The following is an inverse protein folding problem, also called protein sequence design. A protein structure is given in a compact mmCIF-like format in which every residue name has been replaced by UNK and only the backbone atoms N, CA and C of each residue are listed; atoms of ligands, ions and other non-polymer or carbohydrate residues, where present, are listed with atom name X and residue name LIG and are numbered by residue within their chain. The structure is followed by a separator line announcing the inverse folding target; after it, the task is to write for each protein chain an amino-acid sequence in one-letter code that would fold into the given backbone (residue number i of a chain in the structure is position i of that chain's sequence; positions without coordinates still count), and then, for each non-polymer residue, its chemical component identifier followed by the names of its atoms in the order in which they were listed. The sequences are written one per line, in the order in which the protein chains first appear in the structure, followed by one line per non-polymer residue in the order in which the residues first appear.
data_IF_217217430197
#
_entry.id   IF_217217430197
#
_cell.length_a   1.000
_cell.length_b   1.000
_cell.length_c   1.000
_cell.angle_alpha   90.00
_cell.angle_beta   90.00
_cell.angle_gamma   90.00
#
_symmetry.space_group_name_H-M   'P 1'
#
loop_
_entity.id
_entity.type
_entity.pdbx_description
1 polymer ?
#
# COMPACT_ATOMS: atom_id res chain seq x y z
N UNK A 1 -32.62 -39.48 56.53
CA UNK A 1 -31.58 -37.75 56.06
C UNK A 1 -32.16 -37.51 54.52
N UNK A 2 -32.87 -37.38 53.70
CA UNK A 2 -32.91 -37.10 52.39
C UNK A 2 -32.06 -35.49 51.71
N UNK A 3 -31.52 -35.89 51.64
CA UNK A 3 -30.50 -34.98 50.24
C UNK A 3 -31.14 -34.80 49.52
N UNK A 4 -31.57 -33.06 49.10
CA UNK A 4 -32.02 -32.47 47.77
C UNK A 4 -30.88 -32.64 46.60
N UNK A 5 -30.90 -32.80 45.61
CA UNK A 5 -30.24 -32.97 44.94
C UNK A 5 -30.61 -31.54 43.70
N UNK A 6 -29.93 -29.90 43.71
CA UNK A 6 -29.91 -29.19 43.18
C UNK A 6 -29.58 -29.64 41.66
N UNK A 7 -30.81 -29.83 40.99
CA UNK A 7 -30.58 -29.79 39.75
C UNK A 7 -30.22 -28.68 39.20
N UNK A 8 -28.55 -28.43 38.81
CA UNK A 8 -28.66 -27.13 38.09
C UNK A 8 -29.26 -26.77 36.91
N UNK A 9 -30.54 -25.68 36.67
CA UNK A 9 -30.98 -25.55 35.26
C UNK A 9 -29.87 -25.13 34.15
N UNK A 10 -29.73 -25.14 32.76
CA UNK A 10 -29.11 -24.95 31.79
C UNK A 10 -28.96 -23.61 31.64
N UNK A 11 -28.17 -22.67 32.06
CA UNK A 11 -27.87 -21.21 31.50
C UNK A 11 -27.99 -21.14 30.08
N UNK A 12 -29.48 -20.75 29.84
CA UNK A 12 -29.66 -20.41 28.39
C UNK A 12 -28.70 -18.92 28.45
N UNK A 13 -28.11 -18.57 27.74
CA UNK A 13 -27.40 -17.53 26.90
C UNK A 13 -28.21 -16.91 26.35
N UNK A 14 -29.63 -15.90 27.09
CA UNK A 14 -30.14 -15.28 26.74
C UNK A 14 -29.49 -13.98 26.18
N UNK A 15 -28.99 -13.83 24.97
CA UNK A 15 -27.71 -12.85 24.50
C UNK A 15 -28.72 -11.50 24.21
N UNK A 16 -29.09 -10.38 25.03
CA UNK A 16 -29.73 -9.30 24.33
C UNK A 16 -29.54 -9.08 23.22
N UNK A 17 -30.22 -8.55 22.37
CA UNK A 17 -30.54 -7.54 20.98
C UNK A 17 -29.35 -6.59 21.06
N UNK A 18 -29.81 -6.10 22.30
CA UNK A 18 -28.03 -4.73 22.59
C UNK A 18 -26.77 -5.60 22.20
N UNK A 19 -26.37 -6.76 23.12
CA UNK A 19 -25.23 -7.02 22.87
C UNK A 19 -25.17 -7.80 21.24
N UNK A 20 -25.97 -8.61 20.47
CA UNK A 20 -25.91 -8.63 19.22
C UNK A 20 -25.57 -7.47 18.29
N UNK A 21 -26.21 -6.28 18.55
CA UNK A 21 -25.63 -5.09 17.76
C UNK A 21 -24.29 -4.66 18.11
N UNK A 22 -23.80 -4.64 19.31
CA UNK A 22 -22.79 -4.19 19.36
C UNK A 22 -21.58 -5.04 19.08
N UNK A 23 -21.57 -6.51 19.57
CA UNK A 23 -21.08 -7.25 18.50
C UNK A 23 -20.95 -7.45 17.04
N UNK A 24 -22.18 -6.93 16.15
CA UNK A 24 -22.47 -6.69 14.80
C UNK A 24 -21.24 -5.70 14.43
N UNK A 25 -21.30 -4.16 15.32
CA UNK A 25 -20.67 -2.88 15.48
C UNK A 25 -18.98 -3.32 15.39
N UNK A 26 -18.80 -3.82 16.60
CA UNK A 26 -17.00 -4.62 16.64
C UNK A 26 -16.70 -5.38 15.36
N UNK A 27 -17.24 -6.50 15.05
CA UNK A 27 -17.43 -7.00 13.53
C UNK A 27 -17.17 -5.87 12.70
N UNK A 28 -17.83 -5.23 12.57
CA UNK A 28 -17.73 -4.24 11.35
C UNK A 28 -17.03 -3.17 11.30
N UNK A 29 -16.45 -3.12 12.50
CA UNK A 29 -15.06 -2.50 12.73
C UNK A 29 -13.39 -3.24 12.34
N UNK A 30 -13.53 -3.92 12.79
CA UNK A 30 -12.86 -5.20 12.58
C UNK A 30 -12.44 -5.59 10.96
N UNK A 31 -14.02 -5.91 10.24
CA UNK A 31 -13.38 -5.56 9.00
C UNK A 31 -13.19 -4.40 8.34
N UNK A 32 -13.17 -3.08 8.49
CA UNK A 32 -12.50 -1.88 8.49
C UNK A 32 -11.46 -2.03 8.30
N UNK A 33 -11.21 -2.43 9.65
CA UNK A 33 -9.55 -2.14 10.23
C UNK A 33 -8.51 -3.13 9.17
N UNK A 34 -9.12 -4.38 9.22
CA UNK A 34 -8.43 -5.32 8.03
C UNK A 34 -8.52 -4.99 6.90
N UNK A 35 -9.59 -4.58 6.15
CA UNK A 35 -9.50 -3.92 4.81
C UNK A 35 -8.21 -2.65 4.74
N UNK A 36 -8.63 -1.72 5.19
CA UNK A 36 -7.09 -0.90 5.37
C UNK A 36 -5.72 -1.62 5.55
N UNK A 37 -5.50 -2.26 6.40
CA UNK A 37 -4.49 -3.06 6.38
C UNK A 37 -4.19 -3.79 5.51
N UNK A 38 -4.61 -4.19 4.70
CA UNK A 38 -4.82 -5.17 3.61
C UNK A 38 -4.25 -3.98 2.43
N UNK A 39 -5.19 -2.75 2.17
CA UNK A 39 -4.80 -2.22 1.32
C UNK A 39 -3.38 -1.38 1.48
N UNK A 40 -3.21 -0.90 2.42
CA UNK A 40 -1.90 -0.90 3.01
C UNK A 40 -0.95 -1.37 2.57
N UNK A 41 -1.11 -2.82 2.97
CA UNK A 41 0.41 -3.86 2.56
C UNK A 41 0.28 -4.49 0.92
N UNK A 42 -0.72 -3.95 0.74
CA UNK A 42 -0.96 -4.34 -1.23
C UNK A 42 -0.42 -2.76 -1.68
N UNK A 43 -0.43 -1.72 -1.18
CA UNK A 43 0.13 -0.60 -1.33
C UNK A 43 1.57 -0.73 -1.84
N UNK A 44 2.36 -1.35 -0.52
CA UNK A 44 3.87 -1.54 -0.53
C UNK A 44 4.67 -2.51 -1.09
N UNK A 45 3.67 -3.72 -1.64
CA UNK A 45 4.15 -4.41 -2.47
C UNK A 45 4.77 -3.66 -4.06
N UNK A 46 5.90 -4.11 -4.62
CA UNK A 46 6.44 -3.59 -5.60
C UNK A 46 5.94 -4.18 -7.07
N UNK A 47 4.93 -4.89 -7.01
CA UNK A 47 3.99 -5.40 -8.10
C UNK A 47 2.49 -4.96 -8.22
N UNK A 48 2.66 -4.02 -7.34
CA UNK A 48 0.93 -3.50 -7.14
C UNK A 48 0.79 -2.54 -8.31
N UNK A 49 1.79 -1.53 -8.20
CA UNK A 49 1.79 -0.10 -8.84
C UNK A 49 2.76 0.22 -9.61
N UNK A 50 3.19 -0.68 -10.56
CA UNK A 50 4.62 -0.67 -11.41
C UNK A 50 4.15 0.70 -12.32
N UNK A 51 5.52 1.36 -12.45
CA UNK A 51 5.57 2.61 -13.50
C UNK A 51 5.89 1.80 -15.09
N UNK A 52 4.43 1.91 -15.93
CA UNK A 52 4.10 1.71 -16.39
C UNK A 52 4.94 3.01 -18.32
N UNK A 53 4.51 4.24 -18.11
CA UNK A 53 5.07 4.59 -18.54
C UNK A 53 6.25 6.13 -18.06
N UNK A 54 7.51 5.96 -18.59
CA UNK A 54 8.10 7.24 -18.39
C UNK A 54 7.57 8.55 -19.57
N UNK A 55 7.28 9.81 -19.14
CA UNK A 55 7.34 11.16 -20.28
C UNK A 55 8.49 11.53 -20.32
N UNK A 56 9.57 11.77 -20.91
CA UNK A 56 10.87 12.80 -20.54
C UNK A 56 10.69 13.89 -21.59
N UNK A 57 10.24 15.18 -21.29
CA UNK A 57 9.72 16.49 -21.21
C UNK A 57 10.94 17.04 -21.09
N UNK A 58 11.30 18.03 -22.68
CA UNK A 58 12.44 18.39 -22.54
C UNK A 58 13.32 18.58 -23.74
N UNK A 59 14.42 19.26 -23.79
CA UNK A 59 14.94 19.68 -25.14
C UNK A 59 16.43 18.48 -25.09
N UNK A 60 16.77 17.76 -26.15
CA UNK A 60 17.75 16.96 -26.20
C UNK A 60 18.47 16.92 -26.99
N UNK A 61 19.47 17.41 -27.30
CA UNK A 61 20.56 17.82 -28.15
C UNK A 61 21.73 16.43 -28.19
N UNK A 62 22.21 16.16 -26.94
CA UNK A 62 23.66 15.66 -26.63
C UNK A 62 23.46 14.41 -25.89
N UNK A 63 22.03 14.39 -25.64
CA UNK A 63 21.81 12.91 -24.80
C UNK A 63 20.35 12.35 -25.60
N UNK A 64 20.26 11.05 -26.23
CA UNK A 64 19.11 10.43 -26.56
C UNK A 64 18.35 10.00 -25.32
N UNK A 65 16.74 10.14 -25.56
CA UNK A 65 16.00 9.47 -24.78
C UNK A 65 16.10 7.77 -24.11
N UNK A 66 16.55 7.28 -25.16
CA UNK A 66 17.24 5.55 -24.69
C UNK A 66 18.23 5.43 -23.80
N UNK A 67 19.22 6.12 -23.55
CA UNK A 67 20.32 6.43 -23.02
C UNK A 67 19.57 7.04 -21.34
N UNK A 68 18.44 8.13 -21.56
CA UNK A 68 18.38 8.39 -19.67
C UNK A 68 17.57 7.26 -19.73
N UNK A 69 16.71 6.16 -21.08
CA UNK A 69 15.84 5.30 -20.17
C UNK A 69 16.66 4.26 -19.64
N UNK A 70 17.79 3.77 -20.33
CA UNK A 70 18.36 2.85 -19.83
C UNK A 70 19.06 3.08 -18.17
N UNK A 71 19.32 4.48 -17.97
CA UNK A 71 20.01 4.35 -16.50
C UNK A 71 18.54 4.58 -15.56
N UNK A 72 17.68 4.90 -15.80
CA UNK A 72 15.95 5.05 -15.34
C UNK A 72 15.79 3.90 -15.16
N UNK A 73 15.98 2.76 -15.84
CA UNK A 73 15.61 1.02 -16.46
C UNK A 73 15.34 0.47 -14.69
N UNK A 74 16.65 0.60 -13.83
CA UNK A 74 16.42 0.10 -12.92
C UNK A 74 15.34 0.36 -11.36
N UNK A 75 15.25 1.43 -11.84
CA UNK A 75 14.01 2.38 -10.78
C UNK A 75 12.77 1.85 -11.37
N UNK A 76 12.35 2.04 -12.66
CA UNK A 76 11.18 1.72 -13.06
C UNK A 76 10.16 0.28 -12.83
N UNK A 77 11.28 -0.92 -12.89
CA UNK A 77 10.76 -1.87 -11.87
C UNK A 77 10.65 -1.85 -10.71
N UNK A 78 9.93 -0.58 -9.88
CA UNK A 78 9.32 -0.69 -8.93
C UNK A 78 8.36 0.06 -8.69
N UNK A 79 7.40 -0.31 -7.86
CA UNK A 79 6.27 0.30 -7.05
C UNK A 79 6.61 1.98 -7.03
N UNK A 80 5.72 2.97 -7.90
CA UNK A 80 5.61 4.22 -7.77
C UNK A 80 5.71 5.07 -6.42
N UNK A 81 4.96 4.49 -5.67
CA UNK A 81 4.79 4.64 -4.63
C UNK A 81 6.82 4.67 -3.34
N UNK A 82 7.36 3.64 -3.53
CA UNK A 82 8.39 3.43 -3.37
C UNK A 82 9.78 4.04 -3.87
N UNK A 83 9.64 4.40 -5.18
CA UNK A 83 10.16 5.21 -6.14
C UNK A 83 10.71 6.45 -5.07
N UNK A 84 11.92 5.89 -5.29
CA UNK A 84 13.08 7.15 -4.55
C UNK A 84 13.51 8.21 -5.66
N UNK A 85 12.49 9.16 -5.83
CA UNK A 85 12.78 10.03 -7.08
C UNK A 85 14.09 10.89 -7.14
N UNK A 86 14.55 11.38 -5.28
CA UNK A 86 15.71 12.31 -5.15
C UNK A 86 16.74 11.09 -5.55
N UNK A 87 16.99 10.21 -5.40
CA UNK A 87 18.00 9.31 -5.55
C UNK A 87 18.01 8.85 -7.33
N UNK A 88 16.87 8.72 -8.03
CA UNK A 88 16.68 9.02 -9.33
C UNK A 88 17.48 10.12 -10.20
N UNK A 89 16.79 11.39 -9.83
CA UNK A 89 17.23 12.79 -10.26
C UNK A 89 18.69 12.74 -9.84
N UNK A 90 19.20 12.31 -8.51
CA UNK A 90 20.98 12.36 -8.35
C UNK A 90 21.53 11.81 -9.39
N UNK A 91 21.45 10.64 -9.91
CA UNK A 91 21.54 9.33 -10.85
C UNK A 91 21.32 10.10 -12.24
N UNK A 92 20.42 10.59 -12.25
CA UNK A 92 20.13 11.14 -14.15
C UNK A 92 21.40 12.44 -13.90
N UNK A 93 21.16 13.17 -13.42
CA UNK A 93 21.78 14.64 -13.03
C UNK A 93 23.58 14.47 -13.21
N UNK A 94 24.35 13.14 -12.68
CA UNK A 94 25.46 12.58 -12.80
C UNK A 94 25.85 12.08 -14.36
N UNK A 95 25.16 12.46 -15.30
CA UNK A 95 25.11 12.26 -16.40
C UNK A 95 25.52 13.91 -17.24
N UNK A 96 27.14 13.33 -17.71
CA UNK A 96 27.75 14.92 -17.98
C UNK A 96 27.32 15.62 -18.92
N UNK A 97 25.99 15.44 -19.65
CA UNK A 97 25.11 16.09 -20.14
C UNK A 97 23.56 16.62 -19.89
N UNK A 98 23.52 16.20 -18.79
CA UNK A 98 22.39 16.53 -17.54
C UNK A 98 22.40 17.82 -17.19
N UNK A 99 22.02 18.91 -16.99
CA UNK A 99 21.73 20.31 -16.37
C UNK A 99 21.30 20.17 -15.14
N UNK A 100 19.73 19.34 -15.04
CA UNK A 100 19.06 19.84 -13.76
C UNK A 100 18.05 18.49 -14.46
N UNK A 101 17.47 17.73 -13.82
CA UNK A 101 16.57 16.92 -13.59
C UNK A 101 15.19 17.06 -12.76
N UNK A 102 13.81 17.16 -12.86
CA UNK A 102 12.98 17.54 -11.84
C UNK A 102 11.77 16.35 -12.78
N UNK A 103 11.01 15.54 -11.51
CA UNK A 103 10.43 14.66 -11.48
C UNK A 103 8.72 14.52 -11.09
N UNK A 104 8.04 14.66 -11.58
CA UNK A 104 7.00 14.65 -10.84
C UNK A 104 5.88 13.91 -11.13
N UNK A 105 4.63 13.27 -10.32
CA UNK A 105 3.92 12.40 -10.55
C UNK A 105 2.37 13.28 -11.02
N UNK A 106 2.39 12.47 -12.25
CA UNK A 106 1.12 12.80 -13.00
C UNK A 106 -0.04 11.46 -12.61
#
# INVERSE_FOLDING_TARGET
MRRKVVRGEPRRLDLSQATWNRMSYVAALMVVAGALLWVTAWINKPESLTINQIDWQGRFEYVSRAELEALAAPWVDTNLYLLDAARLETTLEGHPWVRDVSMYKA
#
